data_IF_494377672010
#
_entry.id   IF_494377672010
#
_cell.length_a   1.000
_cell.length_b   1.000
_cell.length_c   1.000
_cell.angle_alpha   90.00
_cell.angle_beta   90.00
_cell.angle_gamma   90.00
#
_symmetry.space_group_name_H-M   'P 1'
#
loop_
_entity.id
_entity.type
_entity.pdbx_description
1 polymer ?
#
# COMPACT_ATOMS: atom_id res chain seq x y z
N UNK A 1 -20.52 -14.95 -15.42
CA UNK A 1 -19.61 -16.03 -15.40
C UNK A 1 -18.85 -15.70 -14.57
N UNK A 2 -18.53 -16.84 -13.69
CA UNK A 2 -17.89 -17.00 -12.67
C UNK A 2 -16.36 -17.14 -12.69
N UNK A 3 -15.37 -17.21 -12.75
CA UNK A 3 -13.99 -18.09 -12.25
C UNK A 3 -13.72 -18.45 -13.86
N UNK A 4 -12.99 -18.43 -14.41
CA UNK A 4 -12.24 -18.97 -15.46
C UNK A 4 -12.05 -20.25 -15.30
N UNK A 5 -12.91 -21.08 -15.83
CA UNK A 5 -12.87 -22.41 -15.79
C UNK A 5 -10.73 -23.55 -15.55
N UNK A 6 -10.44 -22.35 -16.16
CA UNK A 6 -8.89 -22.80 -16.64
C UNK A 6 -8.16 -22.52 -15.63
N UNK A 7 -7.88 -21.24 -14.86
CA UNK A 7 -7.90 -20.86 -13.96
C UNK A 7 -8.27 -21.59 -12.45
N UNK A 8 -9.45 -21.98 -12.65
CA UNK A 8 -9.51 -23.17 -11.07
C UNK A 8 -9.27 -24.31 -11.38
N UNK A 9 -8.63 -25.16 -12.54
CA UNK A 9 -7.74 -25.98 -12.85
C UNK A 9 -6.65 -26.08 -11.81
N UNK A 10 -5.76 -24.78 -12.01
CA UNK A 10 -4.56 -23.76 -11.29
C UNK A 10 -4.91 -24.15 -9.77
N UNK A 11 -5.68 -24.47 -9.28
CA UNK A 11 -6.20 -24.04 -7.52
C UNK A 11 -4.86 -24.63 -6.91
N UNK A 12 -4.91 -26.41 -6.69
CA UNK A 12 -3.77 -26.81 -6.29
C UNK A 12 -1.94 -26.66 -6.38
N UNK A 13 -1.96 -25.61 -7.35
CA UNK A 13 -0.88 -25.18 -8.18
C UNK A 13 -0.42 -23.92 -7.02
N UNK A 14 -1.49 -23.00 -7.34
CA UNK A 14 -1.95 -21.54 -7.06
C UNK A 14 -1.81 -21.61 -5.26
N UNK A 15 -2.59 -22.80 -4.49
CA UNK A 15 -2.57 -23.16 -3.30
C UNK A 15 -1.05 -23.53 -2.86
N UNK A 16 -0.42 -23.93 -3.53
CA UNK A 16 1.00 -24.64 -3.15
C UNK A 16 2.33 -23.19 -3.48
N UNK A 17 2.19 -22.63 -4.32
CA UNK A 17 2.88 -21.39 -4.25
C UNK A 17 2.39 -20.39 -3.60
N UNK A 18 1.33 -19.88 -3.15
CA UNK A 18 0.90 -19.06 -1.68
C UNK A 18 1.62 -19.36 -0.34
N UNK A 19 1.34 -20.70 -0.28
CA UNK A 19 2.14 -21.68 1.10
C UNK A 19 3.43 -21.45 1.23
N UNK A 20 4.51 -21.79 0.07
CA UNK A 20 5.63 -21.95 -0.32
C UNK A 20 5.94 -19.99 0.14
N UNK A 21 5.45 -19.27 -0.42
CA UNK A 21 6.06 -18.14 -0.21
C UNK A 21 5.25 -17.43 1.42
N UNK A 22 4.41 -17.97 1.70
CA UNK A 22 4.03 -17.64 3.37
C UNK A 22 5.29 -18.55 4.22
N UNK A 23 5.86 -19.45 3.79
CA UNK A 23 6.93 -20.15 4.37
C UNK A 23 8.16 -19.59 4.44
N UNK A 24 8.31 -18.72 3.41
CA UNK A 24 9.71 -18.33 3.34
C UNK A 24 9.61 -16.96 3.02
N UNK A 25 8.64 -15.83 3.80
CA UNK A 25 8.76 -13.99 4.11
C UNK A 25 9.93 -13.55 3.53
N UNK A 26 9.78 -12.39 2.97
CA UNK A 26 11.24 -11.58 2.81
C UNK A 26 10.73 -10.02 3.02
N UNK A 27 11.67 -9.29 3.79
CA UNK A 27 11.58 -8.20 4.02
C UNK A 27 11.87 -6.83 3.35
N UNK A 28 10.94 -6.15 3.05
CA UNK A 28 11.76 -4.49 2.20
C UNK A 28 12.06 -4.92 0.76
N UNK A 29 13.04 -4.19 0.48
CA UNK A 29 13.55 -4.34 -0.42
C UNK A 29 14.28 -5.78 -0.75
N UNK A 30 14.80 -6.45 0.42
CA UNK A 30 15.47 -7.80 0.17
C UNK A 30 14.99 -9.05 -0.14
N UNK A 31 13.82 -8.58 -1.02
CA UNK A 31 13.22 -10.07 -1.27
C UNK A 31 13.43 -11.00 -2.55
N UNK A 32 14.88 -11.21 -2.40
CA UNK A 32 15.60 -12.07 -3.60
C UNK A 32 14.97 -13.46 -3.60
N UNK A 33 14.83 -14.19 -2.36
CA UNK A 33 14.18 -15.58 -2.92
C UNK A 33 13.04 -15.81 -3.30
N UNK A 34 12.42 -14.90 -3.10
CA UNK A 34 10.60 -14.54 -3.52
C UNK A 34 10.68 -14.38 -5.03
N UNK A 35 11.50 -13.19 -5.41
CA UNK A 35 12.13 -12.19 -6.84
C UNK A 35 12.50 -13.86 -7.33
N UNK A 36 13.57 -14.71 -6.80
CA UNK A 36 13.84 -15.85 -7.83
C UNK A 36 12.88 -16.46 -7.86
N UNK A 37 11.91 -17.15 -6.87
CA UNK A 37 10.80 -18.02 -7.35
C UNK A 37 9.78 -17.58 -8.20
N UNK A 38 9.23 -16.51 -8.13
CA UNK A 38 8.37 -15.64 -9.35
C UNK A 38 9.12 -15.79 -10.67
N UNK A 39 10.36 -15.10 -10.72
CA UNK A 39 11.42 -15.66 -11.89
C UNK A 39 11.00 -16.86 -12.70
N UNK A 40 11.72 -18.05 -11.51
CA UNK A 40 11.08 -19.60 -11.85
C UNK A 40 10.22 -20.02 -12.69
N UNK A 41 8.84 -19.59 -11.65
CA UNK A 41 7.45 -19.61 -12.18
C UNK A 41 7.33 -19.14 -13.94
N UNK A 42 7.58 -17.80 -14.11
CA UNK A 42 7.17 -17.01 -14.71
C UNK A 42 7.82 -17.76 -16.19
N UNK A 43 9.14 -18.40 -15.98
CA UNK A 43 9.83 -18.95 -16.93
C UNK A 43 9.44 -19.88 -17.77
N UNK A 44 8.68 -20.82 -16.52
CA UNK A 44 7.95 -22.14 -16.78
C UNK A 44 6.84 -21.87 -17.35
N UNK A 45 6.01 -20.38 -16.96
CA UNK A 45 4.92 -20.47 -18.08
C UNK A 45 5.02 -20.19 -19.48
N UNK A 46 6.53 -19.45 -19.68
CA UNK A 46 6.96 -19.26 -21.56
C UNK A 46 6.55 -17.99 -21.41
N UNK A 47 6.76 -16.82 -20.46
CA UNK A 47 6.89 -15.34 -20.83
C UNK A 47 7.72 -14.92 -21.46
N UNK A 48 7.52 -13.90 -22.03
CA UNK A 48 8.61 -13.38 -23.59
C UNK A 48 9.82 -13.14 -22.70
N UNK A 49 9.63 -11.85 -21.89
CA UNK A 49 10.80 -11.12 -21.07
C UNK A 49 11.00 -11.18 -19.53
N UNK A 50 12.02 -11.15 -19.03
CA UNK A 50 12.14 -11.32 -17.53
C UNK A 50 13.26 -10.54 -17.26
N UNK A 51 12.76 -9.20 -16.16
CA UNK A 51 13.68 -7.90 -16.02
C UNK A 51 13.54 -8.45 -14.37
N UNK A 52 14.72 -8.78 -13.72
CA UNK A 52 14.85 -8.75 -11.94
C UNK A 52 15.92 -7.35 -11.53
N UNK A 53 15.55 -7.31 -10.43
CA UNK A 53 16.76 -6.51 -9.64
C UNK A 53 16.35 -4.81 -10.03
N UNK A 54 15.12 -4.86 -10.05
CA UNK A 54 14.04 -2.83 -10.43
C UNK A 54 13.81 -2.67 -8.63
N UNK A 55 13.67 -1.64 -8.53
CA UNK A 55 14.44 -1.65 -6.84
C UNK A 55 14.91 -2.66 -6.14
N UNK A 56 15.94 -3.13 -6.05
CA UNK A 56 16.79 -4.70 -5.63
C UNK A 56 16.57 -5.42 -5.94
N UNK A 57 15.13 -5.94 -5.81
CA UNK A 57 14.66 -7.62 -5.61
C UNK A 57 13.48 -7.47 -6.50
N UNK A 58 12.84 -6.38 -6.96
CA UNK A 58 11.55 -6.38 -8.13
C UNK A 58 11.69 -7.03 -9.59
N UNK A 59 10.59 -7.27 -9.83
CA UNK A 59 10.61 -8.29 -11.38
C UNK A 59 9.43 -7.86 -12.15
N UNK A 60 10.25 -7.14 -13.08
CA UNK A 60 9.12 -7.03 -14.46
C UNK A 60 8.86 -8.41 -15.65
N UNK A 61 8.04 -8.88 -15.99
CA UNK A 61 8.04 -9.56 -16.89
C UNK A 61 6.77 -8.95 -18.12
N UNK A 62 7.09 -9.64 -19.32
CA UNK A 62 6.71 -9.45 -20.37
C UNK A 62 6.00 -10.13 -21.09
N UNK A 63 4.57 -10.31 -21.52
CA UNK A 63 3.84 -11.08 -22.08
C UNK A 63 3.23 -10.41 -23.43
N UNK A 64 3.47 -11.28 -24.02
CA UNK A 64 2.87 -10.60 -25.51
C UNK A 64 1.78 -11.13 -26.28
N UNK A 65 0.91 -10.25 -26.68
CA UNK A 65 -0.42 -11.27 -27.15
C UNK A 65 0.03 -11.37 -28.76
N UNK A 66 -1.20 -11.53 -29.40
CA UNK A 66 -1.33 -11.88 -30.71
C UNK A 66 -1.47 -10.30 -31.87
N UNK A 67 -0.53 -9.60 -31.67
CA UNK A 67 -0.96 -8.53 -32.59
C UNK A 67 -0.57 -7.10 -31.85
N UNK A 68 0.00 -6.16 -33.02
CA UNK A 68 0.22 -5.08 -32.13
C UNK A 68 -0.90 -4.25 -30.84
N UNK A 69 -0.32 -3.11 -29.98
CA UNK A 69 -1.18 -2.62 -28.90
C UNK A 69 -0.39 -2.12 -27.93
N UNK A 70 -1.03 -1.29 -26.71
CA UNK A 70 -0.42 -0.80 -26.18
C UNK A 70 0.48 -1.86 -25.16
N UNK A 71 0.93 -1.88 -23.78
CA UNK A 71 1.54 -2.19 -22.65
C UNK A 71 0.50 -2.14 -21.95
N UNK A 72 -0.27 -2.68 -20.47
CA UNK A 72 -0.83 -2.49 -19.65
C UNK A 72 0.16 -3.43 -18.63
N UNK A 73 0.01 -2.82 -17.37
CA UNK A 73 1.05 -3.15 -16.34
C UNK A 73 0.02 -3.80 -15.15
N UNK A 74 -0.19 -4.57 -14.78
CA UNK A 74 -0.54 -5.67 -13.88
C UNK A 74 0.55 -5.79 -12.50
N UNK A 75 -0.02 -5.67 -11.00
CA UNK A 75 1.17 -5.09 -10.19
C UNK A 75 0.40 -5.93 -9.16
N UNK A 76 1.44 -7.19 -8.42
CA UNK A 76 1.26 -7.65 -7.25
C UNK A 76 2.56 -7.29 -6.29
N UNK A 77 2.49 -6.81 -4.88
CA UNK A 77 3.27 -6.65 -4.17
C UNK A 77 4.16 -8.37 -3.17
N UNK A 78 5.21 -8.31 -2.96
CA UNK A 78 6.17 -9.78 -2.65
C UNK A 78 6.49 -9.54 -1.03
N UNK A 79 6.43 -8.16 -0.44
CA UNK A 79 7.24 -8.08 0.75
C UNK A 79 6.08 -8.42 1.83
N UNK A 80 7.01 -8.09 3.14
CA UNK A 80 6.50 -8.84 4.48
C UNK A 80 6.38 -7.99 5.34
N UNK A 81 5.78 -7.90 6.69
CA UNK A 81 5.67 -7.15 8.14
C UNK A 81 6.90 -7.83 8.92
N UNK A 82 7.73 -7.02 9.80
CA UNK A 82 8.67 -7.87 10.93
C UNK A 82 7.69 -8.19 12.09
N UNK A 83 6.68 -8.76 11.93
CA UNK A 83 5.99 -9.78 13.25
C UNK A 83 6.23 -10.84 13.35
N UNK A 84 6.50 -11.35 14.59
CA UNK A 84 5.77 -13.02 14.85
C UNK A 84 4.48 -13.68 14.02
N UNK A 85 4.49 -15.09 13.55
CA UNK A 85 3.41 -15.34 13.17
C UNK A 85 2.79 -16.15 14.59
N UNK A 86 1.64 -16.20 14.84
CA UNK A 86 1.20 -17.40 15.87
C UNK A 86 -0.23 -17.87 15.19
N UNK A 87 -0.22 -18.29 13.76
CA UNK A 87 -1.10 -18.95 13.23
C UNK A 87 -1.46 -20.56 13.43
N UNK A 88 0.15 -21.16 13.54
CA UNK A 88 0.48 -22.62 13.86
C UNK A 88 -0.16 -23.20 12.62
N UNK A 89 -0.37 -22.85 11.44
CA UNK A 89 -0.47 -23.43 10.29
C UNK A 89 0.69 -24.62 9.96
N UNK A 90 0.00 -25.41 9.20
CA UNK A 90 0.89 -26.19 8.93
C UNK A 90 2.39 -25.69 7.80
N UNK A 91 2.03 -24.55 6.98
CA UNK A 91 2.77 -23.40 6.15
C UNK A 91 3.09 -22.11 7.10
N UNK A 92 3.29 -22.02 8.19
CA UNK A 92 3.74 -21.10 8.84
C UNK A 92 4.78 -20.16 8.31
N UNK A 93 5.67 -19.47 8.83
CA UNK A 93 5.97 -18.54 8.60
C UNK A 93 7.44 -19.62 9.19
N UNK A 94 8.55 -19.32 8.41
CA UNK A 94 10.00 -20.44 8.59
C UNK A 94 11.31 -19.15 9.09
N UNK A 95 10.35 -18.19 8.76
CA UNK A 95 11.95 -17.02 9.61
C UNK A 95 11.46 -16.47 10.66
N UNK A 96 11.86 -16.39 12.18
CA UNK A 96 11.34 -15.43 12.84
C UNK A 96 11.03 -14.27 13.12
N UNK A 97 10.13 -13.85 13.50
CA UNK A 97 10.08 -12.17 13.28
C UNK A 97 9.61 -11.81 11.73
N UNK A 98 9.57 -12.49 10.81
CA UNK A 98 8.80 -12.43 9.76
C UNK A 98 7.33 -13.01 9.54
N UNK A 99 6.79 -12.48 9.09
CA UNK A 99 5.01 -12.78 8.64
C UNK A 99 4.21 -12.02 7.37
N UNK A 100 3.72 -12.73 5.99
CA UNK A 100 2.99 -12.45 5.36
C UNK A 100 1.48 -12.07 6.23
N UNK A 101 1.14 -10.94 7.09
CA UNK A 101 -0.02 -10.66 7.56
C UNK A 101 -0.50 -9.86 6.89
N UNK A 102 -0.52 -9.29 5.59
CA UNK A 102 -0.86 -8.35 4.91
C UNK A 102 -1.60 -8.89 3.58
N UNK A 103 -1.18 -10.50 3.06
CA UNK A 103 -1.86 -11.17 2.52
C UNK A 103 -0.52 -10.95 0.40
N UNK A 104 0.15 -10.72 0.85
CA UNK A 104 1.28 -9.89 -0.19
C UNK A 104 1.61 -11.53 -1.02
N UNK A 105 1.54 -12.43 -0.26
CA UNK A 105 1.61 -14.08 -1.07
C UNK A 105 0.61 -14.39 -2.02
N UNK A 106 -0.52 -14.18 -1.48
CA UNK A 106 -1.99 -14.22 -2.38
C UNK A 106 -1.47 -13.17 -3.68
N UNK A 107 -1.39 -12.05 -3.09
CA UNK A 107 -1.36 -11.00 -4.34
C UNK A 107 -0.24 -11.71 -5.21
N UNK A 108 0.92 -12.17 -5.04
CA UNK A 108 2.20 -12.81 -5.93
C UNK A 108 1.33 -13.82 -6.96
N UNK A 109 0.52 -14.61 -5.80
CA UNK A 109 0.07 -15.88 -6.61
C UNK A 109 -0.82 -15.38 -7.19
N UNK A 110 -2.01 -14.94 -6.99
CA UNK A 110 -2.74 -14.49 -7.88
C UNK A 110 -2.78 -13.42 -9.53
N UNK A 111 -1.39 -12.94 -9.62
CA UNK A 111 -0.63 -12.57 -10.60
C UNK A 111 -0.06 -13.70 -11.07
N UNK A 112 0.70 -14.58 -10.53
CA UNK A 112 1.47 -15.70 -10.88
C UNK A 112 0.09 -16.95 -12.24
N UNK A 113 -1.03 -16.95 -11.13
CA UNK A 113 -2.03 -17.52 -11.76
C UNK A 113 -2.64 -16.87 -13.16
N UNK A 114 -2.60 -16.04 -13.27
CA UNK A 114 -3.49 -14.96 -14.27
C UNK A 114 -2.07 -15.24 -15.17
N UNK A 115 -0.62 -15.11 -14.95
CA UNK A 115 0.26 -15.14 -15.97
C UNK A 115 0.30 -16.30 -16.73
N UNK A 116 0.29 -17.54 -16.35
CA UNK A 116 0.47 -19.00 -16.41
C UNK A 116 -0.82 -19.10 -18.06
N UNK A 117 -2.47 -18.40 -16.93
CA UNK A 117 -3.32 -18.42 -18.13
C UNK A 117 -2.85 -17.53 -19.38
N UNK A 118 -2.46 -16.63 -19.18
CA UNK A 118 -2.20 -15.49 -20.39
C UNK A 118 -1.23 -16.07 -21.00
N UNK A 119 -0.25 -16.58 -20.88
CA UNK A 119 1.26 -17.71 -21.40
C UNK A 119 0.37 -18.68 -22.56
N UNK A 120 -0.51 -19.77 -22.08
CA UNK A 120 -1.25 -20.63 -22.79
C UNK A 120 -2.31 -20.27 -23.70
N UNK A 121 -2.50 -18.98 -23.56
CA UNK A 121 -4.03 -18.59 -24.65
C UNK A 121 -3.82 -17.38 -25.23
N UNK A 122 -2.93 -16.63 -24.81
CA UNK A 122 -2.41 -15.31 -25.26
C UNK A 122 -3.86 -14.62 -26.11
N UNK A 123 -4.83 -14.81 -25.46
CA UNK A 123 -5.87 -13.90 -26.18
C UNK A 123 -6.00 -12.56 -26.01
N UNK A 124 -5.28 -11.83 -26.11
CA UNK A 124 -5.34 -10.33 -26.01
C UNK A 124 -4.28 -9.36 -27.20
N UNK A 125 -4.26 -8.65 -27.39
CA UNK A 125 -3.45 -8.16 -28.76
C UNK A 125 -2.57 -6.90 -27.63
N UNK A 126 -1.52 -6.50 -28.27
CA UNK A 126 -0.23 -6.00 -27.21
C UNK A 126 0.41 -6.54 -26.04
N UNK A 127 0.68 -5.84 -24.98
CA UNK A 127 1.51 -6.37 -24.00
C UNK A 127 0.96 -5.96 -22.64
N UNK A 128 1.59 -7.44 -21.91
CA UNK A 128 0.98 -7.19 -20.52
C UNK A 128 2.73 -6.95 -19.85
N UNK A 129 2.76 -6.40 -18.77
CA UNK A 129 3.70 -6.17 -18.32
C UNK A 129 3.28 -6.36 -16.39
N UNK A 130 4.15 -7.89 -15.87
CA UNK A 130 3.90 -8.24 -14.88
C UNK A 130 4.67 -7.45 -13.91
N UNK A 131 4.14 -7.18 -12.86
CA UNK A 131 5.25 -6.03 -11.77
C UNK A 131 5.32 -6.78 -10.51
N UNK A 132 5.79 -7.06 -10.11
CA UNK A 132 6.35 -7.96 -8.66
C UNK A 132 7.32 -6.84 -7.77
N UNK A 133 6.71 -6.25 -7.25
CA UNK A 133 7.19 -5.04 -6.15
C UNK A 133 7.57 -5.95 -4.94
N UNK A 134 8.54 -5.09 -4.79
CA UNK A 134 9.22 -5.65 -3.18
C UNK A 134 9.28 -3.76 -2.07
N UNK A 135 8.90 -4.38 -1.21
CA UNK A 135 8.85 -3.33 0.10
C UNK A 135 7.54 -1.72 -0.29
N UNK A 136 6.70 -2.47 -0.31
CA UNK A 136 4.96 -1.70 0.28
C UNK A 136 5.33 -1.48 1.17
N UNK A 137 5.59 -2.47 2.45
CA UNK A 137 4.94 -1.93 3.50
C UNK A 137 6.08 -0.83 4.45
N UNK A 138 7.50 -0.52 3.89
CA UNK A 138 8.12 0.57 4.83
C UNK A 138 9.22 1.58 3.73
N UNK A 139 9.49 0.91 2.63
CA UNK A 139 10.42 1.67 2.03
C UNK A 139 9.81 2.75 0.83
N UNK A 140 8.60 1.55 0.19
CA UNK A 140 8.14 2.81 -1.09
C UNK A 140 8.53 2.05 -2.11
N UNK A 141 8.28 0.61 -2.47
CA UNK A 141 9.09 -0.10 -3.50
C UNK A 141 8.63 0.85 -4.57
N UNK A 142 7.43 0.61 -4.85
CA UNK A 142 6.40 0.96 -5.93
C UNK A 142 6.78 2.70 -6.55
N UNK A 143 7.02 3.27 -5.50
CA UNK A 143 8.47 4.74 -6.03
C UNK A 143 9.72 4.38 -6.47
N UNK A 144 10.26 3.69 -5.86
CA UNK A 144 11.72 3.64 -6.44
C UNK A 144 11.64 2.70 -7.95
N UNK A 145 10.99 2.02 -8.00
CA UNK A 145 10.20 0.95 -9.51
C UNK A 145 10.08 2.55 -10.27
N UNK A 146 9.08 2.94 -10.13
CA UNK A 146 8.69 4.58 -11.01
C UNK A 146 9.87 5.56 -11.80
N UNK A 147 10.64 5.55 -9.84
CA UNK A 147 12.19 6.38 -10.04
C UNK A 147 12.95 5.74 -11.29
N UNK A 148 13.17 4.96 -11.06
CA UNK A 148 14.09 3.85 -12.04
C UNK A 148 13.89 3.81 -13.83
N UNK A 149 12.64 4.37 -14.01
CA UNK A 149 11.93 4.31 -15.17
C UNK A 149 10.93 3.35 -15.48
N UNK A 150 10.76 2.59 -14.85
CA UNK A 150 10.08 1.27 -14.88
C UNK A 150 9.07 2.07 -16.17
N UNK A 151 7.80 2.45 -15.68
CA UNK A 151 6.64 3.16 -16.62
C UNK A 151 7.40 3.49 -18.61
N UNK A 152 8.45 3.80 -18.33
CA UNK A 152 9.16 4.49 -19.97
C UNK A 152 9.72 3.15 -20.51
N UNK A 153 10.80 2.61 -19.12
CA UNK A 153 11.60 1.32 -20.10
C UNK A 153 10.39 0.25 -20.68
N UNK A 154 9.33 0.32 -20.19
CA UNK A 154 8.28 -1.28 -21.02
C UNK A 154 7.02 -0.57 -21.58
N UNK A 155 6.88 0.94 -21.60
CA UNK A 155 6.37 1.41 -22.20
C UNK A 155 4.42 1.17 -21.84
N UNK A 156 4.45 1.38 -20.41
CA UNK A 156 3.90 0.61 -19.71
C UNK A 156 2.00 2.24 -19.75
N UNK A 157 0.91 1.82 -20.54
CA UNK A 157 0.14 3.04 -20.36
C UNK A 157 -0.73 2.98 -19.54
N UNK A 158 -1.36 1.55 -19.10
CA UNK A 158 -2.05 1.85 -18.17
C UNK A 158 -1.96 0.54 -16.51
N UNK A 159 -2.10 1.04 -15.62
CA UNK A 159 -1.98 -0.16 -14.63
C UNK A 159 -3.10 -0.50 -13.18
N UNK A 160 -3.17 -1.82 -12.96
CA UNK A 160 -3.93 -2.28 -12.38
C UNK A 160 -3.24 -3.13 -11.07
N UNK A 161 -4.23 -2.72 -10.15
CA UNK A 161 -4.06 -3.64 -8.98
C UNK A 161 -4.92 -4.01 -7.98
N UNK A 162 -4.81 -5.09 -7.12
CA UNK A 162 -5.62 -6.11 -5.92
C UNK A 162 -4.95 -5.94 -5.13
N UNK A 163 -5.84 -5.56 -4.19
CA UNK A 163 -5.52 -5.84 -2.54
C UNK A 163 -6.89 -6.89 -1.98
N UNK A 164 -5.72 -7.75 -1.29
CA UNK A 164 -7.44 -9.15 -0.39
C UNK A 164 -7.82 -7.93 0.84
N UNK A 165 -9.04 -8.41 1.07
CA UNK A 165 -9.68 -7.65 2.20
C UNK A 165 -10.25 -8.44 3.07
N UNK A 166 -10.06 -9.13 4.00
CA UNK A 166 -10.33 -10.18 5.23
C UNK A 166 -11.80 -10.09 5.64
N UNK A 167 -13.02 -11.01 5.87
CA UNK A 167 -14.32 -10.68 6.46
C UNK A 167 -15.21 -9.49 5.33
N UNK A 168 -14.84 -9.90 4.64
CA UNK A 168 -15.50 -9.87 2.81
C UNK A 168 -16.08 -10.83 2.47
N UNK A 169 -16.81 -11.20 1.42
CA UNK A 169 -17.48 -12.36 0.77
C UNK A 169 -16.57 -12.42 -0.12
N UNK A 170 -16.07 -13.83 -0.47
CA UNK A 170 -14.67 -14.14 -0.96
C UNK A 170 -15.12 -14.40 -2.31
N UNK A 171 -14.03 -13.13 -3.71
CA UNK A 171 -14.54 -12.81 -5.17
C UNK A 171 -14.79 -11.70 -4.63
N UNK A 172 -15.88 -11.42 -3.81
CA UNK A 172 -16.04 -9.25 -3.71
C UNK A 172 -15.53 -8.83 -4.18
N UNK A 173 -15.34 -7.77 -4.96
CA UNK A 173 -14.97 -7.04 -5.28
C UNK A 173 -15.13 -5.13 -5.36
N UNK A 174 -14.52 -4.36 -4.67
CA UNK A 174 -14.83 -2.93 -4.02
C UNK A 174 -13.89 -2.11 -5.10
N UNK A 175 -14.02 -1.17 -5.17
CA UNK A 175 -13.64 0.20 -5.98
C UNK A 175 -13.84 1.21 -5.78
N UNK A 176 -13.57 2.60 -6.11
CA UNK A 176 -14.19 3.98 -6.25
C UNK A 176 -13.39 4.39 -7.51
N UNK A 177 -14.08 5.50 -8.36
CA UNK A 177 -13.64 6.40 -8.86
C UNK A 177 -12.89 7.46 -7.90
N UNK A 178 -11.67 8.67 -8.05
CA UNK A 178 -10.94 9.30 -7.69
C UNK A 178 -10.11 8.68 -6.28
N UNK A 179 -10.46 9.31 -4.81
CA UNK A 179 -9.45 8.57 -3.42
C UNK A 179 -9.91 6.99 -2.93
N UNK A 180 -9.53 6.35 -3.03
CA UNK A 180 -9.83 5.10 -2.61
C UNK A 180 -8.95 5.25 -1.24
N UNK A 181 -7.87 4.76 -1.01
CA UNK A 181 -7.14 4.98 0.10
C UNK A 181 -6.23 6.38 0.53
N UNK A 182 -5.77 6.54 2.10
CA UNK A 182 -5.47 8.00 2.53
C UNK A 182 -4.11 7.69 2.08
N UNK A 183 -3.30 9.10 2.01
CA UNK A 183 -2.03 9.22 1.90
C UNK A 183 -1.83 9.49 3.37
N UNK A 184 -0.36 9.25 3.81
CA UNK A 184 0.11 8.88 4.72
C UNK A 184 1.34 9.34 5.09
N UNK A 185 1.74 10.56 5.84
CA UNK A 185 2.75 11.24 6.36
C UNK A 185 2.86 11.15 8.06
N UNK A 186 3.91 11.83 8.13
CA UNK A 186 4.73 11.67 9.58
C UNK A 186 5.25 13.24 10.02
N UNK A 187 4.99 13.67 11.51
CA UNK A 187 5.95 15.00 11.68
C UNK A 187 6.64 14.47 12.90
N UNK A 188 7.63 15.02 12.82
CA UNK A 188 8.52 14.90 14.63
C UNK A 188 9.11 16.60 14.69
N UNK A 189 8.83 16.74 16.00
CA UNK A 189 9.21 17.85 16.60
C UNK A 189 10.00 17.82 17.78
N UNK A 190 11.42 18.28 18.08
CA UNK A 190 11.99 18.53 19.20
C UNK A 190 12.02 20.03 19.13
N UNK A 191 11.51 19.83 20.65
CA UNK A 191 11.27 21.19 21.84
C UNK A 191 13.08 21.38 22.91
N UNK A 192 13.38 22.35 22.66
CA UNK A 192 14.31 22.66 23.43
C UNK A 192 14.15 23.83 24.20
N UNK A 193 14.24 23.95 25.41
CA UNK A 193 13.52 25.22 26.36
C UNK A 193 14.58 25.45 26.98
N UNK A 194 14.64 25.36 28.60
CA UNK A 194 15.75 25.80 29.86
C UNK A 194 14.93 25.02 31.10
N UNK A 195 15.54 23.80 31.29
CA UNK A 195 15.19 22.98 32.85
C UNK A 195 15.59 23.64 33.69
N UNK A 196 15.12 23.48 35.07
CA UNK A 196 15.11 23.91 35.99
C UNK A 196 14.19 23.13 37.29
N UNK A 197 14.47 23.80 38.49
CA UNK A 197 13.69 23.36 40.11
C UNK A 197 11.88 23.74 39.64
N UNK A 198 10.81 22.45 40.08
CA UNK A 198 9.82 22.91 39.29
C UNK A 198 9.12 23.84 40.51
N UNK A 199 9.80 23.73 41.59
CA UNK A 199 9.26 25.34 42.38
C UNK A 199 9.45 26.77 42.11
N UNK A 200 10.29 26.53 41.02
CA UNK A 200 10.59 28.33 40.56
C UNK A 200 11.05 28.07 39.25
N UNK A 201 9.21 27.87 38.30
CA UNK A 201 9.05 27.83 36.98
C UNK A 201 9.64 29.05 36.06
N UNK A 202 9.71 30.37 36.88
CA UNK A 202 9.57 31.60 36.23
C UNK A 202 11.00 31.74 36.03
N UNK A 203 11.95 30.82 36.50
CA UNK A 203 13.46 30.91 35.90
C UNK A 203 13.86 29.95 34.78
N UNK A 204 12.62 29.26 34.02
CA UNK A 204 12.63 28.17 33.35
C UNK A 204 11.83 28.80 31.89
N UNK A 205 12.08 27.76 30.82
CA UNK A 205 11.23 27.97 29.52
C UNK A 205 10.94 26.42 29.82
N UNK A 206 9.66 26.25 29.74
CA UNK A 206 9.16 24.76 30.00
C UNK A 206 8.65 23.92 28.47
N UNK A 207 9.50 22.88 28.08
CA UNK A 207 8.89 22.51 26.89
C UNK A 207 8.19 21.35 26.99
N UNK A 208 7.81 21.40 28.11
CA UNK A 208 6.41 20.41 28.68
C UNK A 208 4.99 21.38 28.26
N UNK A 209 5.04 22.38 28.58
CA UNK A 209 4.20 23.24 28.42
C UNK A 209 3.99 23.35 27.39
N UNK A 210 4.72 23.86 26.53
CA UNK A 210 5.08 23.97 24.69
C UNK A 210 4.53 22.75 24.24
N UNK A 211 5.12 21.55 24.27
CA UNK A 211 4.53 20.47 23.72
C UNK A 211 3.03 20.55 24.04
N UNK A 212 2.14 20.12 24.96
CA UNK A 212 1.22 20.46 25.16
C UNK A 212 0.37 21.79 24.39
N UNK A 213 0.78 22.52 24.36
CA UNK A 213 -0.33 23.59 23.45
C UNK A 213 -0.01 23.49 21.87
N UNK A 214 1.37 22.47 21.81
CA UNK A 214 1.46 22.72 19.78
C UNK A 214 0.38 21.21 19.57
N UNK A 215 0.65 20.23 20.80
CA UNK A 215 -0.80 19.17 20.46
C UNK A 215 -2.31 19.51 20.00
N UNK A 216 -2.39 20.19 21.00
CA UNK A 216 -3.80 20.86 21.11
C UNK A 216 -4.11 22.16 20.18
N UNK A 217 -3.34 22.95 19.38
CA UNK A 217 -3.44 23.49 18.74
C UNK A 217 -3.24 22.75 17.14
N UNK A 218 -2.84 21.83 17.12
CA UNK A 218 -2.66 20.89 15.95
C UNK A 218 -4.01 20.33 15.37
N UNK A 219 -4.95 20.51 16.86
CA UNK A 219 -6.58 19.38 16.32
C UNK A 219 -7.30 21.07 15.96
N UNK A 220 -6.68 21.93 15.83
CA UNK A 220 -7.85 23.35 15.31
C UNK A 220 -7.15 23.38 13.80
N UNK A 221 -6.31 22.50 13.23
CA UNK A 221 -6.06 22.64 11.94
C UNK A 221 -7.58 22.17 11.14
N UNK A 222 -7.80 20.64 11.73
CA UNK A 222 -8.72 19.93 11.70
C UNK A 222 -10.18 20.53 12.20
N UNK A 223 -9.77 21.71 12.57
CA UNK A 223 -11.93 22.10 12.76
C UNK A 223 -12.02 23.76 12.39
N UNK A 224 -10.73 24.01 11.58
CA UNK A 224 -10.88 25.11 11.72
C UNK A 224 -10.15 26.02 10.25
N UNK A 225 -9.40 25.06 10.10
CA UNK A 225 -8.36 25.38 8.70
C UNK A 225 -8.83 24.12 7.51
N UNK A 226 -9.33 22.93 7.96
CA UNK A 226 -9.68 21.66 6.54
C UNK A 226 -11.32 22.62 6.23
N UNK A 227 -11.51 22.24 4.97
CA UNK A 227 -12.66 22.32 3.89
C UNK A 227 -13.81 21.39 5.04
N UNK A 228 -14.63 21.71 4.95
CA UNK A 228 -15.89 20.72 6.06
C UNK A 228 -16.19 19.81 5.18
N UNK A 229 -15.97 19.34 3.76
CA UNK A 229 -16.30 18.15 3.41
C UNK A 229 -14.97 17.59 3.20
N UNK A 230 -13.77 17.99 3.56
CA UNK A 230 -12.62 17.25 3.40
C UNK A 230 -12.38 16.34 4.63
N UNK A 231 -11.02 15.35 4.61
CA UNK A 231 -11.02 14.23 5.33
C UNK A 231 -9.21 14.67 5.82
N UNK A 232 -9.54 14.54 6.91
CA UNK A 232 -8.41 14.77 7.46
C UNK A 232 -7.64 13.99 8.89
N UNK A 233 -7.20 13.39 9.31
CA UNK A 233 -7.00 12.70 10.62
C UNK A 233 -5.48 13.35 10.97
N UNK A 234 -4.90 13.96 11.85
CA UNK A 234 -3.89 14.77 12.45
C UNK A 234 -3.84 13.57 14.02
N UNK A 235 -2.69 12.77 14.03
CA UNK A 235 -2.74 11.91 15.52
C UNK A 235 -1.30 12.32 16.08
N UNK A 236 -1.18 12.90 17.34
CA UNK A 236 0.19 12.65 17.77
C UNK A 236 0.32 11.40 18.77
N UNK A 237 0.76 10.95 18.45
CA UNK A 237 0.95 9.31 19.11
C UNK A 237 1.82 9.16 19.91
N UNK A 238 2.87 9.54 20.01
CA UNK A 238 4.32 10.24 21.41
C UNK A 238 4.38 11.81 21.43
N UNK A 239 4.62 11.55 22.95
CA UNK A 239 5.21 12.52 23.70
C UNK A 239 6.09 12.10 24.74
N UNK A 240 7.38 12.82 25.00
CA UNK A 240 8.65 11.81 25.43
C UNK A 240 9.06 13.41 26.32
N UNK A 241 9.12 13.60 27.55
CA UNK A 241 9.88 14.39 28.53
C UNK A 241 9.89 14.15 29.78
N UNK A 242 10.71 15.08 30.97
CA UNK A 242 10.64 14.32 31.96
C UNK A 242 11.36 13.45 32.83
N UNK A 243 11.77 13.27 33.97
CA UNK A 243 12.12 12.27 34.31
C UNK A 243 12.00 11.68 36.02
N UNK A 244 11.67 12.70 36.11
CA UNK A 244 11.54 13.24 37.89
C UNK A 244 10.30 14.29 38.04
N UNK A 245 9.60 14.45 39.31
CA UNK A 245 8.42 14.85 39.55
C UNK A 245 9.31 16.53 40.20
N UNK A 246 10.22 17.15 40.05
CA UNK A 246 10.47 18.04 41.02
C UNK A 246 11.30 18.78 39.77
N UNK A 247 11.70 18.54 38.74
CA UNK A 247 12.57 18.88 37.98
C UNK A 247 12.13 19.25 36.69
N UNK A 248 12.01 20.26 35.73
CA UNK A 248 11.17 21.02 34.44
C UNK A 248 12.02 20.39 33.65
N UNK A 249 12.12 19.83 32.98
CA UNK A 249 13.16 19.49 31.61
C UNK A 249 13.48 20.31 30.91
N UNK A 250 14.75 20.29 30.39
CA UNK A 250 15.31 21.17 29.27
C UNK A 250 14.69 21.04 27.77
N UNK A 251 14.50 19.66 27.35
CA UNK A 251 13.83 19.37 25.98
C UNK A 251 12.33 18.26 26.42
N UNK A 252 11.60 18.59 25.19
CA UNK A 252 10.90 17.26 25.22
C UNK A 252 10.64 17.61 23.59
N UNK A 253 10.20 15.76 23.13
CA UNK A 253 10.02 15.15 21.65
C UNK A 253 8.56 14.89 21.37
N UNK A 254 7.83 15.25 20.42
CA UNK A 254 6.54 14.72 20.05
C UNK A 254 6.80 14.23 18.37
N UNK A 255 5.58 12.99 18.15
CA UNK A 255 5.71 13.00 16.82
C UNK A 255 4.39 12.64 16.58
N UNK A 256 4.01 12.18 15.35
CA UNK A 256 2.45 11.76 14.80
C UNK A 256 2.54 11.50 13.38
N UNK A 257 0.87 11.44 13.18
CA UNK A 257 0.30 10.70 11.97
C UNK A 257 -0.10 11.77 11.21
N UNK A 258 -0.36 12.02 9.76
CA UNK A 258 -1.00 12.59 9.17
C UNK A 258 -2.02 11.70 8.24
N UNK A 259 -3.49 12.00 7.54
CA UNK A 259 -3.74 11.22 6.67
C UNK A 259 -4.85 11.75 6.28
N UNK A 260 -4.41 12.27 4.85
CA UNK A 260 -5.26 12.96 3.83
C UNK A 260 -5.73 12.59 2.30
N UNK A 261 -6.59 12.86 1.49
CA UNK A 261 -7.10 12.53 0.45
C UNK A 261 -6.95 13.32 -0.70
N UNK A 262 -6.43 14.46 -0.69
CA UNK A 262 -5.85 15.23 -1.60
C UNK A 262 -4.71 16.03 -0.94
N UNK A 263 -4.01 16.49 -2.55
CA UNK A 263 -2.59 17.24 -2.27
C UNK A 263 -2.80 18.51 -1.46
N UNK A 264 -3.62 19.14 -1.85
CA UNK A 264 -3.85 20.47 -1.26
C UNK A 264 -4.06 20.50 0.24
N UNK A 265 -4.63 19.65 0.57
CA UNK A 265 -5.16 19.05 2.33
C UNK A 265 -3.41 19.17 2.85
N UNK A 266 -2.69 18.47 2.11
CA UNK A 266 -1.17 18.32 2.61
C UNK A 266 -0.59 19.14 2.94
N UNK A 267 -0.41 20.22 1.83
CA UNK A 267 -0.03 21.44 1.83
C UNK A 267 -0.31 22.65 2.65
N UNK A 268 -1.39 22.10 2.82
CA UNK A 268 -2.28 23.41 4.24
C UNK A 268 -1.84 22.83 5.27
N UNK A 269 -1.87 21.08 5.53
CA UNK A 269 -1.48 21.00 7.06
C UNK A 269 0.07 20.98 7.39
N UNK A 270 1.08 20.82 6.41
CA UNK A 270 2.14 21.12 6.30
C UNK A 270 2.92 22.06 6.62
N UNK A 271 1.73 23.52 6.06
CA UNK A 271 2.32 24.86 6.45
C UNK A 271 1.68 25.56 7.61
N UNK A 272 0.58 24.81 7.75
CA UNK A 272 -0.58 25.25 9.34
C UNK A 272 0.85 24.56 10.56
N UNK A 273 0.77 23.29 10.71
CA UNK A 273 1.84 22.44 11.62
C UNK A 273 3.01 23.95 11.68
N UNK A 274 4.10 24.14 10.73
CA UNK A 274 4.84 25.15 10.80
C UNK A 274 4.86 26.01 11.44
N UNK A 275 3.55 26.84 10.50
CA UNK A 275 3.35 27.94 11.60
C UNK A 275 2.62 28.17 12.91
N UNK A 276 2.06 27.33 13.46
CA UNK A 276 1.84 26.67 14.93
C UNK A 276 3.13 26.72 15.71
N UNK A 277 4.15 25.67 15.08
CA UNK A 277 5.49 25.74 15.99
C UNK A 277 6.50 26.75 15.80
N UNK A 278 6.11 27.75 15.03
CA UNK A 278 7.08 29.25 15.08
C UNK A 278 6.10 29.70 15.98
N UNK A 279 5.02 30.04 15.91
CA UNK A 279 3.95 31.01 16.98
C UNK A 279 4.14 30.74 17.96
N UNK A 280 4.15 29.03 18.54
CA UNK A 280 4.46 28.72 20.16
C UNK A 280 5.66 28.96 20.00
N UNK A 281 7.02 28.63 19.63
CA UNK A 281 8.11 28.64 19.84
C UNK A 281 8.54 30.15 20.48
N UNK A 282 7.79 30.97 19.77
CA UNK A 282 8.11 32.88 20.31
C UNK A 282 7.27 32.71 21.51
N UNK A 283 6.01 32.66 21.45
CA UNK A 283 5.17 32.64 22.65
C UNK A 283 5.82 31.88 23.73
N UNK A 284 6.49 30.94 23.91
CA UNK A 284 6.60 29.92 25.23
C UNK A 284 8.10 30.66 25.26
N UNK A 285 8.82 30.74 24.28
CA UNK A 285 10.27 31.20 24.68
C UNK A 285 11.32 30.06 24.41
N UNK A 286 10.84 28.77 23.44
CA UNK A 286 11.56 27.77 23.69
C UNK A 286 11.98 27.51 22.03
N UNK A 287 12.91 26.66 21.94
CA UNK A 287 13.46 26.46 20.15
C UNK A 287 12.75 25.65 20.21
N UNK A 288 12.00 25.77 18.62
CA UNK A 288 11.05 24.35 18.01
C UNK A 288 11.76 23.80 17.08
N UNK A 289 12.18 22.81 16.64
CA UNK A 289 12.87 22.30 15.76
C UNK A 289 11.89 20.95 15.09
N UNK A 290 10.68 21.14 13.38
CA UNK A 290 9.77 21.05 13.38
C UNK A 290 10.34 20.02 11.73
N UNK A 291 9.71 19.03 11.53
CA UNK A 291 9.67 18.05 10.48
C UNK A 291 8.60 17.90 10.14
N UNK A 292 8.83 17.88 9.08
CA UNK A 292 6.67 17.07 8.32
C UNK A 292 8.04 15.72 6.94
N UNK A 293 7.78 15.05 7.07
CA UNK A 293 8.41 13.78 6.24
C UNK A 293 6.75 13.66 5.38
N UNK A 294 6.38 13.61 4.00
CA UNK A 294 5.60 13.32 3.17
C UNK A 294 5.99 11.77 2.63
N UNK A 295 4.71 10.82 3.05
CA UNK A 295 5.24 9.53 2.96
C UNK A 295 4.43 9.27 1.74
N UNK A 296 3.47 8.00 1.58
CA UNK A 296 2.80 7.67 0.71
C UNK A 296 1.72 8.39 0.03
N UNK A 297 1.61 9.37 -1.14
CA UNK A 297 0.30 9.66 -1.61
C UNK A 297 -0.85 8.91 -1.66
N UNK A 298 -1.69 10.04 -1.48
CA UNK A 298 -3.69 8.98 -1.79
C UNK A 298 -3.37 8.21 -2.88
N UNK A 299 -3.71 6.98 -2.21
CA UNK A 299 -4.28 5.81 -3.83
C UNK A 299 -5.29 6.36 -4.40
N UNK A 300 -5.57 7.43 -5.75
CA UNK A 300 -6.50 7.66 -6.14
C UNK A 300 -6.71 7.02 -7.74
N UNK A 301 -7.69 6.36 -7.96
CA UNK A 301 -8.22 5.92 -9.26
C UNK A 301 -8.67 6.96 -9.97
N UNK A 302 -7.93 6.33 -11.45
CA UNK A 302 -8.75 7.25 -12.52
C UNK A 302 -10.57 6.77 -12.70
N UNK A 303 -10.99 7.87 -12.80
CA UNK A 303 -12.45 7.69 -13.28
C UNK A 303 -12.57 6.58 -14.38
N UNK A 304 -12.18 6.76 -15.42
CA UNK A 304 -12.13 5.74 -16.90
C UNK A 304 -11.63 4.54 -16.42
N UNK A 305 -10.72 3.85 -15.74
CA UNK A 305 -9.67 3.05 -15.34
C UNK A 305 -10.44 2.19 -13.94
N UNK A 306 -11.29 3.13 -13.37
CA UNK A 306 -12.30 2.61 -11.98
C UNK A 306 -13.45 1.71 -12.17
N UNK A 307 -13.95 2.74 -13.17
CA UNK A 307 -15.22 2.15 -14.15
C UNK A 307 -15.24 1.10 -15.05
N UNK A 308 -13.94 0.84 -15.80
CA UNK A 308 -13.26 -0.38 -16.66
C UNK A 308 -13.13 -1.81 -15.85
N UNK A 309 -12.19 -1.50 -14.97
CA UNK A 309 -12.03 -2.53 -13.78
C UNK A 309 -13.47 -2.76 -12.99
N UNK A 310 -14.41 -1.73 -12.65
CA UNK A 310 -15.35 -2.47 -11.56
C UNK A 310 -16.43 -3.36 -12.92
N UNK A 311 -16.73 -3.01 -14.42
CA UNK A 311 -17.36 -3.73 -15.52
C UNK A 311 -16.38 -5.46 -15.61
N UNK A 312 -14.72 -4.92 -15.28
CA UNK A 312 -14.09 -6.85 -15.35
C UNK A 312 -14.70 -7.31 -14.23
N UNK A 313 -14.27 -6.65 -13.05
CA UNK A 313 -14.62 -7.14 -12.09
C UNK A 313 -16.07 -8.33 -11.88
N UNK A 314 -17.57 -7.51 -12.78
CA UNK A 314 -18.70 -8.10 -12.88
C UNK A 314 -18.58 -9.34 -13.60
N UNK A 315 -17.71 -9.12 -15.05
CA UNK A 315 -17.55 -10.23 -15.43
C UNK A 315 -17.30 -11.58 -14.88
N UNK A 316 -16.54 -11.38 -13.93
CA UNK A 316 -15.62 -12.54 -12.97
C UNK A 316 -16.78 -12.43 -11.79
N UNK A 317 -17.04 -11.96 -10.96
CA UNK A 317 -17.82 -11.74 -9.61
C UNK A 317 -19.42 -11.93 -10.14
N UNK A 318 -19.78 -11.25 -11.03
CA UNK A 318 -21.16 -11.08 -11.41
C UNK A 318 -21.96 -9.80 -10.43
N UNK A 319 -22.39 -8.99 -11.40
CA UNK A 319 -23.31 -7.85 -10.56
C UNK A 319 -23.00 -7.43 -8.84
N UNK A 320 -23.70 -8.64 -8.40
CA UNK A 320 -24.59 -8.80 -6.97
C UNK A 320 -23.37 -8.70 -6.09
N UNK A 321 -22.11 -9.13 -6.81
CA UNK A 321 -20.79 -9.43 -5.70
C UNK A 321 -20.15 -7.62 -6.02
N UNK A 322 -20.19 -6.92 -6.77
CA UNK A 322 -19.40 -5.79 -7.09
C UNK A 322 -19.46 -4.34 -6.93
N UNK A 323 -19.08 -3.53 -5.57
CA UNK A 323 -19.41 -2.51 -5.57
C UNK A 323 -18.57 -1.67 -6.53
N UNK A 324 -18.82 -0.20 -7.04
CA UNK A 324 -17.86 0.18 -8.13
C UNK A 324 -17.98 1.30 -7.11
N UNK A 325 -18.76 2.03 -5.97
CA UNK A 325 -18.51 3.57 -5.58
C UNK A 325 -18.78 2.41 -4.08
N UNK A 326 -17.25 2.28 -3.13
CA UNK A 326 -17.32 1.98 -2.37
C UNK A 326 -16.40 3.58 -1.51
N UNK A 327 -16.87 3.08 0.52
CA UNK A 327 -15.95 4.06 1.33
C UNK A 327 -14.45 4.07 0.56
N UNK A 328 -13.62 5.33 1.51
CA UNK A 328 -12.55 5.38 1.50
C UNK A 328 -11.87 4.72 2.27
N UNK A 329 -10.68 4.14 2.38
CA UNK A 329 -9.83 3.39 3.43
C UNK A 329 -8.74 4.51 3.90
N UNK A 330 -8.21 4.29 5.24
CA UNK A 330 -7.53 4.89 5.67
C UNK A 330 -6.40 4.28 5.73
N UNK A 331 -5.74 3.08 5.60
CA UNK A 331 -4.63 2.61 5.02
C UNK A 331 -3.86 3.78 4.01
N UNK A 332 -2.77 3.58 3.90
CA UNK A 332 -1.84 3.89 2.34
C UNK A 332 -1.05 2.80 1.77
N UNK A 333 -0.90 3.16 0.34
CA UNK A 333 -0.77 1.95 -0.46
C UNK A 333 -0.13 2.89 -1.40
N UNK A 334 1.46 2.10 -1.71
CA UNK A 334 2.48 2.60 -2.41
C UNK A 334 2.05 2.75 -4.01
N UNK A 335 1.15 1.69 -4.35
CA UNK A 335 0.94 1.73 -5.85
C UNK A 335 0.53 2.98 -6.20
N UNK A 336 0.07 3.86 -5.20
CA UNK A 336 -0.52 5.28 -5.47
C UNK A 336 0.44 6.07 -6.27
N UNK A 337 1.77 5.85 -6.57
CA UNK A 337 3.21 6.29 -7.25
C UNK A 337 3.05 6.49 -8.47
N UNK A 338 2.01 4.90 -8.85
CA UNK A 338 1.94 3.87 -10.03
C UNK A 338 0.75 4.75 -10.86
N UNK A 339 -0.35 5.29 -9.69
CA UNK A 339 -0.90 6.01 -10.14
C UNK A 339 -1.10 7.58 -10.75
N UNK A 340 -0.06 8.30 -9.71
CA UNK A 340 0.84 9.25 -10.44
C UNK A 340 1.36 9.53 -11.82
N UNK A 341 1.82 8.03 -12.37
CA UNK A 341 2.24 8.20 -13.51
C UNK A 341 1.63 8.01 -14.40
N UNK A 342 0.72 6.58 -14.31
CA UNK A 342 -0.32 6.29 -15.50
C UNK A 342 -1.68 6.32 -15.11
N UNK A 343 -2.33 6.25 -15.32
CA UNK A 343 -3.71 5.82 -15.54
C UNK A 343 -3.96 4.82 -15.15
N UNK A 344 -4.62 4.58 -14.47
CA UNK A 344 -5.24 3.15 -13.23
C UNK A 344 -6.36 3.19 -12.63
N UNK A 345 -6.16 1.96 -11.83
CA UNK A 345 -6.81 1.65 -10.68
C UNK A 345 -6.88 0.88 -10.02
N UNK A 346 -7.12 0.61 -8.60
CA UNK A 346 -6.31 -0.39 -7.32
C UNK A 346 -8.34 -0.59 -7.14
N UNK A 347 -8.25 -2.17 -6.95
CA UNK A 347 -9.30 -2.53 -6.40
C UNK A 347 -9.27 -3.32 -4.97
N UNK A 348 -9.88 -3.65 -3.69
CA UNK A 348 -9.88 -4.20 -3.06
C UNK A 348 -10.53 -5.87 -3.52
N UNK A 349 -10.24 -6.89 -2.58
CA UNK A 349 -11.22 -8.01 -2.98
C UNK A 349 -10.92 -9.01 -1.95
N UNK A 350 -12.73 -9.42 -1.60
CA UNK A 350 -12.71 -10.19 -0.50
C UNK A 350 -12.40 -11.61 -0.01
N UNK A 351 -11.78 -11.83 0.74
CA UNK A 351 -11.16 -13.32 1.14
C UNK A 351 -11.86 -14.13 1.89
N UNK A 352 -13.25 -13.62 2.53
CA UNK A 352 -13.93 -14.25 3.34
C UNK A 352 -13.51 -14.49 4.85
N UNK A 353 -13.57 -15.05 5.83
CA UNK A 353 -13.09 -14.54 7.35
C UNK A 353 -11.78 -15.01 7.52
N UNK A 354 -11.40 -14.28 7.88
CA UNK A 354 -10.26 -14.44 8.70
C UNK A 354 -9.42 -13.06 9.24
N UNK A 355 -8.40 -13.18 10.05
CA UNK A 355 -7.95 -12.27 11.07
C UNK A 355 -7.92 -11.41 10.35
N UNK A 356 -8.20 -10.03 11.01
CA UNK A 356 -7.47 -8.53 10.14
C UNK A 356 -6.34 -8.46 9.54
N UNK A 357 -5.97 -7.70 8.71
CA UNK A 357 -4.24 -7.62 8.17
C UNK A 357 -3.74 -7.02 9.36
N UNK A 358 -2.58 -6.81 9.28
CA UNK A 358 -1.28 -6.79 10.61
C UNK A 358 -1.49 -7.59 11.90
N UNK A 359 -2.51 -8.50 11.39
CA UNK A 359 -2.51 -9.28 12.86
C UNK A 359 -2.05 -11.09 12.54
N UNK A 360 -1.20 -11.05 14.06
CA UNK A 360 -0.32 -12.48 14.11
C UNK A 360 -1.23 -13.54 13.46
N UNK A 361 -2.15 -13.77 13.78
CA UNK A 361 -3.27 -15.17 13.54
C UNK A 361 -3.57 -14.61 11.64
N UNK A 362 -3.39 -13.96 11.14
CA UNK A 362 -3.62 -13.59 9.27
C UNK A 362 -3.36 -14.60 9.01
N UNK A 363 -4.16 -14.97 8.00
CA UNK A 363 -3.62 -16.46 7.16
C UNK A 363 -4.88 -15.98 5.80
N UNK A 364 -3.74 -15.66 4.64
CA UNK A 364 -4.83 -15.87 3.61
C UNK A 364 -5.52 -16.94 3.06
N UNK A 365 -6.75 -16.39 2.66
CA UNK A 365 -7.52 -18.09 2.14
C UNK A 365 -7.44 -18.37 1.00
N UNK A 366 -6.80 -19.18 0.80
CA UNK A 366 -6.25 -19.77 -0.51
C UNK A 366 -7.52 -20.12 -1.61
N UNK A 367 -9.12 -20.10 -1.54
CA UNK A 367 -10.00 -20.41 -2.21
C UNK A 367 -10.21 -19.14 -3.20
N UNK A 368 -9.99 -17.93 -2.35
CA UNK A 368 -10.14 -17.01 -3.28
C UNK A 368 -9.01 -16.51 -4.28
N UNK A 369 -7.85 -17.14 -4.63
CA UNK A 369 -6.78 -17.35 -5.44
C UNK A 369 -7.41 -16.92 -6.53
N UNK A 370 -8.34 -17.99 -7.21
CA UNK A 370 -8.77 -18.22 -8.43
C UNK A 370 -9.49 -16.82 -8.84
N UNK A 371 -10.56 -16.08 -7.99
CA UNK A 371 -11.16 -15.20 -8.13
C UNK A 371 -9.97 -13.64 -8.71
N UNK A 372 -9.03 -13.34 -8.38
CA UNK A 372 -8.09 -12.61 -8.36
C UNK A 372 -7.71 -12.92 -9.79
N UNK A 373 -6.88 -13.94 -9.82
CA UNK A 373 -6.03 -14.43 -11.24
C UNK A 373 -7.45 -14.36 -12.31
N UNK A 374 -8.17 -14.76 -12.12
CA UNK A 374 -9.61 -14.67 -13.65
C UNK A 374 -9.73 -12.91 -13.67
N UNK A 375 -9.72 -12.13 -12.49
CA UNK A 375 -9.46 -10.84 -13.04
C UNK A 375 -8.32 -10.56 -13.54
N UNK A 376 -7.43 -10.44 -13.42
CA UNK A 376 -6.41 -10.45 -13.91
C UNK A 376 -6.10 -10.25 -15.56
N UNK A 377 -6.80 -11.68 -15.95
CA UNK A 377 -6.68 -12.25 -16.73
C UNK A 377 -8.02 -11.73 -17.67
N UNK A 378 -9.07 -11.66 -17.07
CA UNK A 378 -10.13 -11.17 -18.20
C UNK A 378 -9.52 -9.30 -18.60
N UNK A 379 -9.01 -8.76 -17.62
CA UNK A 379 -8.56 -7.28 -17.38
C UNK A 379 -7.88 -7.34 -18.74
N UNK A 380 -6.99 -8.64 -18.78
CA UNK A 380 -5.85 -8.36 -20.07
C UNK A 380 -6.38 -8.38 -21.49
N UNK A 381 -7.87 -9.39 -21.60
CA UNK A 381 -8.44 -9.64 -22.77
C UNK A 381 -9.59 -9.09 -22.91
N UNK A 382 -9.89 -8.28 -21.78
CA UNK A 382 -10.74 -6.59 -22.30
C UNK A 382 -10.21 -5.43 -22.51
N UNK A 383 -8.89 -4.98 -21.95
CA UNK A 383 -8.16 -3.85 -22.40
C UNK A 383 -7.31 -4.05 -23.30
N UNK A 384 -7.01 -4.90 -23.69
CA UNK A 384 -6.38 -5.58 -25.45
C UNK A 384 -7.16 -6.52 -26.01
N UNK A 385 -8.33 -5.97 -26.70
CA UNK A 385 -9.14 -7.31 -27.62
C UNK A 385 -8.37 -7.15 -28.92
N UNK A 386 -8.32 -8.84 -28.88
CA UNK A 386 -8.07 -8.81 -30.53
C UNK A 386 -8.96 -8.59 -31.57
N UNK A 387 -8.69 -7.56 -32.88
CA UNK A 387 -9.57 -7.32 -33.86
C UNK A 387 -10.29 -8.43 -34.79
#
# INVERSE_FOLDING_TARGET
MPIINRIAEYQKDMTGWRRYLHENPELGLECHETAAFVVERLKEFGVDEVHSGIATSGVVAIINGQGAGPTIGMRADMDVLPMTEETRAEWASKRDGLMHACGHDGHTTMLLGAAKYMCETRRFAGRIALIFQPAEENDGGGRIMVEEGMMERFDIKEVYGIHNVPNHPIGHFFTTPGPLMAGADTFHINIKGCGGHGAYPHETRDPVMAAVQIAQAFQTIVTRNLHPIDKLVISVTQIHTGTVDNVIPETAYMNGTVRHFNPDVQDMVKTRMGEICAGLSTAMGVEVDYKYREGYPPTINHADQAAFATDVARDVAGDAAVDGNTGVEMGAEDFSYMLESRPGAYLFMGIGNAAGLHNTHYDFNDDALPHGASFFARLAERALPLR
#
